data_IF_139202289795
#
_entry.id   IF_139202289795
#
_cell.length_a   1.000
_cell.length_b   1.000
_cell.length_c   1.000
_cell.angle_alpha   90.00
_cell.angle_beta   90.00
_cell.angle_gamma   90.00
#
_symmetry.space_group_name_H-M   'P 1'
#
loop_
_entity.id
_entity.type
_entity.pdbx_description
1 polymer ?
#
# COMPACT_ATOMS: atom_id res chain seq x y z
N UNK A 1 10.52 12.11 24.22
CA UNK A 1 10.19 10.63 23.31
C UNK A 1 10.18 10.78 21.56
N UNK A 2 11.55 10.41 21.41
CA UNK A 2 11.23 10.20 19.77
C UNK A 2 10.53 9.05 19.08
N UNK A 3 10.42 8.95 17.98
CA UNK A 3 9.70 8.28 17.43
C UNK A 3 10.63 7.30 15.97
N UNK A 4 11.05 6.15 16.26
CA UNK A 4 11.67 5.84 14.98
C UNK A 4 11.08 4.96 13.88
N UNK A 5 11.35 5.14 12.72
CA UNK A 5 10.32 4.74 11.95
C UNK A 5 11.13 3.91 10.68
N UNK A 6 10.81 2.69 10.24
CA UNK A 6 11.67 1.78 9.63
C UNK A 6 10.81 1.67 8.22
N UNK A 7 11.68 2.27 7.23
CA UNK A 7 11.05 2.13 5.47
C UNK A 7 10.40 0.90 5.28
N UNK A 8 11.43 0.23 5.64
CA UNK A 8 10.80 -1.38 4.89
C UNK A 8 9.55 -1.91 5.71
N UNK A 9 9.05 -1.76 7.14
CA UNK A 9 8.17 -1.84 7.72
C UNK A 9 6.69 -1.27 7.30
N UNK A 10 7.46 0.14 6.81
CA UNK A 10 6.04 0.58 6.03
C UNK A 10 5.51 0.03 4.80
N UNK A 11 6.67 -0.77 3.66
CA UNK A 11 7.12 -1.08 2.71
C UNK A 11 5.75 -2.34 2.59
N UNK A 12 6.33 -2.73 3.84
CA UNK A 12 5.27 -3.86 4.10
C UNK A 12 4.06 -3.49 4.27
N UNK A 13 3.70 -2.51 5.11
CA UNK A 13 2.33 -2.37 5.66
C UNK A 13 1.52 -2.25 4.09
N UNK A 14 2.25 -1.25 3.10
CA UNK A 14 1.96 -1.14 1.81
C UNK A 14 1.53 -2.25 1.00
N UNK A 15 2.37 -3.12 1.40
CA UNK A 15 1.90 -4.61 0.20
C UNK A 15 0.65 -5.12 0.99
N UNK A 16 0.14 -4.74 2.62
CA UNK A 16 -0.53 -5.27 2.75
C UNK A 16 -1.47 -4.65 2.88
N UNK A 17 -2.11 -3.21 2.43
CA UNK A 17 -3.01 -2.53 2.07
C UNK A 17 -3.31 -2.72 0.27
N UNK A 18 -2.50 -3.25 -0.42
CA UNK A 18 -2.43 -4.30 -1.58
C UNK A 18 -3.22 -4.78 -1.93
N UNK A 19 -2.67 -6.63 -1.11
CA UNK A 19 -3.62 -7.39 -0.36
C UNK A 19 -5.23 -7.15 -0.26
N UNK A 20 -5.91 -6.03 0.52
CA UNK A 20 -6.86 -5.63 0.69
C UNK A 20 -7.64 -5.20 0.13
N UNK A 21 -6.84 -4.40 -0.94
CA UNK A 21 -7.88 -3.62 -1.85
C UNK A 21 -8.13 -5.22 -2.78
N UNK A 22 -6.98 -6.22 -3.39
CA UNK A 22 -8.03 -7.36 -3.73
C UNK A 22 -8.86 -8.02 -3.44
N UNK A 23 -9.05 -8.28 -1.68
CA UNK A 23 -10.35 -8.95 -1.75
C UNK A 23 -11.54 -7.75 -1.59
N UNK A 24 -10.66 -6.64 -1.31
CA UNK A 24 -12.34 -5.51 -2.14
C UNK A 24 -12.85 -5.57 -3.38
N UNK A 25 -12.29 -5.40 -4.28
CA UNK A 25 -12.24 -5.62 -5.90
C UNK A 25 -12.57 -7.25 -5.97
N UNK A 26 -12.49 -8.39 -5.23
CA UNK A 26 -13.07 -9.60 -5.22
C UNK A 26 -14.59 -9.51 -4.48
N UNK A 27 -14.97 -8.80 -3.67
CA UNK A 27 -15.89 -8.34 -2.98
C UNK A 27 -17.02 -7.65 -4.22
N UNK A 28 -16.51 -6.79 -5.27
CA UNK A 28 -16.83 -6.01 -6.30
C UNK A 28 -17.03 -6.92 -6.77
N UNK A 29 -16.57 -8.12 -6.99
CA UNK A 29 -16.76 -8.88 -8.43
C UNK A 29 -18.20 -9.51 -8.20
N UNK A 30 -18.22 -10.16 -6.56
CA UNK A 30 -19.12 -11.13 -5.99
C UNK A 30 -20.26 -10.12 -6.37
N UNK A 31 -20.62 -8.94 -6.16
CA UNK A 31 -21.62 -8.22 -5.70
C UNK A 31 -21.93 -7.77 -7.31
N UNK A 32 -21.17 -7.76 -8.19
CA UNK A 32 -21.78 -7.70 -9.91
C UNK A 32 -22.28 -9.08 -9.99
N UNK A 33 -22.48 -10.20 -9.87
CA UNK A 33 -22.65 -11.19 -9.99
C UNK A 33 -23.93 -11.34 -9.02
N UNK A 34 -23.97 -11.22 -8.01
CA UNK A 34 -25.70 -10.57 -7.23
C UNK A 34 -26.35 -10.19 -8.02
N UNK A 35 -27.11 -10.41 -9.40
CA UNK A 35 -28.37 -10.18 -10.02
C UNK A 35 -29.72 -10.84 -9.37
N UNK A 36 -30.03 -9.60 -8.54
CA UNK A 36 -31.54 -11.17 -8.40
C UNK A 36 -32.68 -10.85 -9.49
N UNK A 37 -32.50 -12.57 -9.77
CA UNK A 37 -33.50 -12.85 -10.98
C UNK A 37 -34.80 -12.72 -10.52
N UNK A 38 -35.60 -12.07 -11.30
CA UNK A 38 -37.24 -11.93 -11.31
C UNK A 38 -38.16 -13.51 -10.82
N UNK A 39 -37.14 -14.26 -11.73
CA UNK A 39 -37.93 -15.60 -10.97
C UNK A 39 -37.57 -16.62 -10.12
N UNK A 40 -36.49 -16.17 -9.59
CA UNK A 40 -35.73 -16.89 -8.46
C UNK A 40 -37.01 -16.89 -7.06
N UNK A 41 -37.87 -15.90 -7.09
CA UNK A 41 -38.05 -15.68 -5.83
C UNK A 41 -39.99 -16.03 -5.86
N UNK A 42 -40.59 -16.56 -7.21
CA UNK A 42 -41.68 -16.79 -7.77
C UNK A 42 -42.78 -15.70 -7.32
N UNK A 43 -43.91 -15.73 -7.40
CA UNK A 43 -45.08 -14.89 -8.23
C UNK A 43 -45.45 -14.12 -6.35
N UNK A 44 -45.50 -14.68 -5.30
CA UNK A 44 -45.52 -14.35 -3.92
C UNK A 44 -44.40 -13.06 -3.65
N UNK A 45 -43.30 -13.05 -4.23
CA UNK A 45 -42.00 -12.36 -3.80
C UNK A 45 -41.42 -11.60 -4.97
N UNK A 46 -42.56 -11.42 -6.06
CA UNK A 46 -41.84 -11.02 -7.66
C UNK A 46 -41.61 -9.16 -7.31
N UNK A 47 -42.02 -8.76 -6.16
CA UNK A 47 -41.73 -7.25 -5.94
C UNK A 47 -40.44 -6.86 -5.27
N UNK A 48 -39.88 -7.90 -4.31
CA UNK A 48 -38.72 -7.79 -3.77
C UNK A 48 -37.26 -7.42 -4.44
N UNK A 49 -37.00 -7.85 -6.13
CA UNK A 49 -35.85 -8.08 -6.75
C UNK A 49 -35.69 -6.53 -7.14
N UNK A 50 -36.64 -5.64 -7.60
CA UNK A 50 -36.34 -4.51 -7.78
C UNK A 50 -36.13 -3.74 -6.69
N UNK A 51 -36.65 -3.78 -5.56
CA UNK A 51 -35.60 -2.84 -4.16
C UNK A 51 -34.73 -3.25 -3.83
N UNK A 52 -34.46 -4.35 -3.81
CA UNK A 52 -32.82 -5.11 -3.53
C UNK A 52 -32.08 -4.63 -4.18
N UNK A 53 -32.23 -4.91 -5.54
CA UNK A 53 -31.62 -4.46 -7.12
C UNK A 53 -30.91 -2.75 -7.16
N UNK A 54 -31.97 -2.36 -6.62
CA UNK A 54 -31.73 -0.79 -6.77
C UNK A 54 -30.77 -0.12 -5.43
N UNK A 55 -30.78 -0.97 -4.17
CA UNK A 55 -30.06 -0.85 -3.08
C UNK A 55 -28.45 -1.55 -3.62
N UNK A 56 -28.36 -2.81 -3.83
CA UNK A 56 -27.46 -3.49 -3.68
C UNK A 56 -26.55 -3.40 -5.33
N UNK A 57 -27.35 -2.66 -6.16
CA UNK A 57 -26.56 -2.82 -8.13
C UNK A 57 -25.72 -1.57 -8.33
N UNK A 58 -26.09 -0.63 -7.38
CA UNK A 58 -25.35 1.26 -7.79
C UNK A 58 -24.58 1.18 -6.33
N UNK A 59 -25.27 2.01 -5.42
CA UNK A 59 -24.74 1.95 -4.19
C UNK A 59 -23.82 1.19 -3.32
N UNK A 60 -23.79 0.06 -3.68
CA UNK A 60 -23.13 -1.16 -2.66
C UNK A 60 -22.08 -1.26 -3.53
N UNK A 61 -22.13 -1.45 -4.97
CA UNK A 61 -21.13 -1.72 -5.51
C UNK A 61 -19.95 -0.76 -5.86
N UNK A 62 -20.53 0.53 -5.91
CA UNK A 62 -19.95 2.12 -6.20
C UNK A 62 -19.20 2.75 -4.90
N UNK A 63 -19.74 2.35 -3.74
CA UNK A 63 -18.92 2.14 -2.12
C UNK A 63 -17.64 0.88 -2.11
N UNK A 64 -17.95 -0.04 -2.74
CA UNK A 64 -16.74 -1.18 -2.67
C UNK A 64 -15.65 -0.48 -3.01
N UNK A 65 -16.05 -0.41 -4.90
CA UNK A 65 -15.45 0.49 -5.56
C UNK A 65 -14.40 1.69 -4.90
N UNK A 66 -14.95 2.57 -4.48
CA UNK A 66 -14.16 3.84 -3.68
C UNK A 66 -13.80 3.13 -2.58
N UNK A 67 -13.95 2.50 -1.50
CA UNK A 67 -13.11 1.38 -0.89
C UNK A 67 -12.22 1.07 -1.49
N UNK A 68 -12.16 0.22 -2.32
CA UNK A 68 -10.77 -0.22 -2.95
C UNK A 68 -9.67 0.96 -3.40
N UNK A 69 -10.10 2.04 -3.90
CA UNK A 69 -9.55 3.13 -4.26
C UNK A 69 -8.58 3.54 -3.32
N UNK A 70 -9.42 4.31 -2.24
CA UNK A 70 -8.53 4.71 -1.23
C UNK A 70 -7.93 3.48 -0.23
N UNK A 71 -7.93 2.15 -0.32
CA UNK A 71 -6.86 1.68 0.18
C UNK A 71 -5.75 1.52 -0.53
N UNK A 72 -5.77 1.75 -1.81
CA UNK A 72 -4.66 1.30 -2.95
C UNK A 72 -4.12 3.23 -2.58
N UNK A 73 -4.87 4.21 -3.07
CA UNK A 73 -4.29 5.23 -2.53
C UNK A 73 -3.21 5.74 -0.94
N UNK A 74 -4.07 4.63 -0.04
CA UNK A 74 -3.16 5.06 1.34
C UNK A 74 -2.16 4.18 1.20
N UNK A 75 -1.98 3.14 0.69
CA UNK A 75 -0.98 2.25 -0.11
C UNK A 75 0.53 3.01 -0.37
N UNK A 76 -0.34 3.78 -1.60
CA UNK A 76 0.51 4.65 -2.31
C UNK A 76 1.42 5.66 -1.55
N UNK A 77 0.76 6.30 -0.66
CA UNK A 77 1.11 7.26 0.44
C UNK A 77 1.67 6.65 1.18
N UNK A 78 1.87 5.50 1.90
CA UNK A 78 2.66 5.31 2.50
C UNK A 78 4.14 4.91 2.37
N UNK A 79 3.78 4.15 1.17
CA UNK A 79 5.29 4.00 0.16
C UNK A 79 6.47 5.18 0.18
N UNK A 80 5.14 6.44 -0.36
CA UNK A 80 5.69 7.89 -0.33
C UNK A 80 6.76 8.43 0.83
N UNK A 81 5.64 7.83 1.54
CA UNK A 81 5.99 8.89 3.38
C UNK A 81 7.62 7.32 3.58
N UNK A 82 7.91 6.47 2.96
CA UNK A 82 9.20 5.22 3.53
C UNK A 82 10.05 5.92 3.17
N UNK A 83 9.89 6.25 1.32
CA UNK A 83 11.06 6.61 0.69
C UNK A 83 11.66 8.40 0.95
N UNK A 84 9.95 9.01 1.27
CA UNK A 84 10.74 10.48 2.04
C UNK A 84 11.22 10.34 3.50
N UNK A 85 11.61 9.16 4.32
CA UNK A 85 12.12 8.93 5.42
C UNK A 85 13.82 8.57 5.06
N UNK A 86 13.82 7.67 3.66
CA UNK A 86 15.19 7.27 3.31
C UNK A 86 15.98 8.33 2.59
N UNK A 87 15.15 9.02 2.13
CA UNK A 87 15.93 10.55 1.17
C UNK A 87 16.35 11.45 2.35
N UNK A 88 15.86 11.71 3.49
CA UNK A 88 16.04 12.31 4.22
C UNK A 88 17.08 11.87 5.49
N UNK A 89 17.42 10.80 5.86
CA UNK A 89 18.30 10.01 6.42
C UNK A 89 19.76 10.15 5.70
N UNK A 90 19.41 9.52 3.94
CA UNK A 90 20.19 9.77 3.72
C UNK A 90 21.28 11.29 3.02
N UNK A 91 20.39 12.20 2.88
CA UNK A 91 20.65 13.41 3.03
C UNK A 91 21.48 14.46 4.07
N UNK A 92 20.24 13.75 5.25
CA UNK A 92 21.05 14.25 6.55
C UNK A 92 22.50 13.28 6.86
N UNK A 93 23.07 12.31 6.13
CA UNK A 93 23.94 11.21 6.74
C UNK A 93 25.26 11.99 5.60
N UNK A 94 25.16 12.40 4.35
CA UNK A 94 25.83 12.78 3.81
C UNK A 94 27.08 13.42 4.06
N UNK A 95 26.79 15.04 4.85
CA UNK A 95 27.78 15.69 5.59
C UNK A 95 28.82 14.22 6.41
N UNK A 96 28.02 13.70 7.02
CA UNK A 96 29.11 13.31 8.22
C UNK A 96 29.52 11.74 7.64
N UNK A 97 29.29 11.36 6.43
CA UNK A 97 30.15 10.52 5.91
C UNK A 97 31.06 10.98 4.69
N UNK A 98 31.21 12.30 4.78
CA UNK A 98 32.44 13.00 3.93
C UNK A 98 33.21 13.54 5.20
N UNK A 99 32.94 13.71 6.18
CA UNK A 99 34.19 14.16 7.60
C UNK A 99 34.80 12.78 7.55
N UNK A 100 34.08 11.66 7.62
CA UNK A 100 34.36 10.62 8.03
C UNK A 100 34.88 9.84 7.30
N UNK A 101 35.11 9.97 5.74
CA UNK A 101 36.23 9.53 4.80
C UNK A 101 37.49 11.04 4.60
N UNK A 102 37.02 12.06 5.16
CA UNK A 102 38.15 12.86 5.30
C UNK A 102 39.46 12.91 6.15
N UNK A 103 38.80 12.17 7.49
CA UNK A 103 39.35 11.76 8.96
C UNK A 103 40.41 10.86 8.97
N UNK A 104 39.87 9.82 7.87
CA UNK A 104 40.43 8.18 7.69
C UNK A 104 41.77 8.29 7.02
N UNK A 105 43.16 8.68 7.22
CA UNK A 105 44.50 8.72 6.72
C UNK A 105 44.37 7.18 6.24
N UNK A 106 44.45 7.62 4.65
CA UNK A 106 44.87 6.01 3.85
C UNK A 106 46.71 5.94 4.32
N UNK A 107 46.71 4.59 5.08
CA UNK A 107 48.56 4.14 5.01
C UNK A 107 49.00 4.01 4.49
N UNK A 108 49.82 4.40 3.87
CA UNK A 108 50.64 3.76 3.00
C UNK A 108 50.79 2.43 3.45
N UNK A 109 50.88 1.37 2.79
CA UNK A 109 51.59 -0.06 2.99
C UNK A 109 52.99 0.47 2.77
N UNK A 110 53.91 0.39 3.48
CA UNK A 110 55.29 0.08 3.59
C UNK A 110 55.43 -1.24 3.39
N UNK A 111 55.21 -1.54 2.71
CA UNK A 111 55.46 -3.22 2.05
C UNK A 111 57.24 -3.06 1.67
N UNK A 112 58.22 -3.41 3.06
CA UNK A 112 59.98 -3.53 2.43
C UNK A 112 60.40 -4.23 1.36
N UNK A 113 61.25 -3.47 0.82
CA UNK A 113 62.43 -4.45 0.00
C UNK A 113 63.20 -4.96 0.78
N UNK A 114 63.18 -6.60 0.70
CA UNK A 114 63.93 -7.14 0.93
C UNK A 114 64.63 -7.73 0.07
N UNK A 115 65.95 -7.85 0.39
CA UNK A 115 67.33 -8.11 -0.54
C UNK A 115 67.15 -9.63 -0.78
#
# INVERSE_FOLDING_TARGET
MSYEVDPDELRTHGSHLDALSDRLNTAVDAANTVVMDDSAYGLLCAFLPPIVNATTQGDAVEALKAAAEGVRTTAENIRTAATSYEDQDATNAEPFQRQLREATPVSPRIGTVVR
#
